data_IF_304099180659
#
_entry.id   IF_304099180659
#
_cell.length_a   1.000
_cell.length_b   1.000
_cell.length_c   1.000
_cell.angle_alpha   90.00
_cell.angle_beta   90.00
_cell.angle_gamma   90.00
#
_symmetry.space_group_name_H-M   'P 1'
#
loop_
_entity.id
_entity.type
_entity.pdbx_description
1 polymer ?
#
# COMPACT_ATOMS: atom_id res chain seq x y z
N UNK A 1 21.63 -16.06 -53.25
CA UNK A 1 22.22 -14.93 -52.51
C UNK A 1 21.32 -14.07 -51.24
N UNK A 2 20.42 -13.50 -51.82
CA UNK A 2 19.17 -12.97 -51.19
C UNK A 2 19.06 -13.37 -49.49
N UNK A 3 18.02 -15.10 -49.81
CA UNK A 3 17.95 -16.00 -48.67
C UNK A 3 19.58 -16.29 -47.98
N UNK A 4 20.19 -15.99 -48.00
CA UNK A 4 21.87 -16.33 -47.28
C UNK A 4 21.86 -14.95 -46.40
N UNK A 5 21.49 -13.92 -46.77
CA UNK A 5 21.60 -12.87 -46.37
C UNK A 5 20.43 -12.44 -45.02
N UNK A 6 19.18 -12.76 -45.55
CA UNK A 6 18.50 -12.76 -44.48
C UNK A 6 18.13 -14.10 -43.68
N UNK A 7 18.66 -15.00 -43.50
CA UNK A 7 19.12 -16.19 -42.94
C UNK A 7 20.04 -15.67 -41.94
N UNK A 8 21.18 -15.15 -42.39
CA UNK A 8 22.49 -14.84 -41.70
C UNK A 8 22.24 -13.47 -40.51
N UNK A 9 21.05 -12.76 -40.95
CA UNK A 9 20.77 -11.58 -40.40
C UNK A 9 19.63 -12.02 -39.31
N UNK A 10 18.95 -13.15 -39.61
CA UNK A 10 17.86 -13.44 -38.30
C UNK A 10 18.63 -14.50 -37.25
N UNK A 11 19.60 -15.01 -37.72
CA UNK A 11 20.66 -15.72 -36.97
C UNK A 11 21.38 -14.55 -36.25
N UNK A 12 21.71 -14.18 -36.66
CA UNK A 12 22.55 -12.62 -35.53
C UNK A 12 21.80 -11.69 -34.77
N UNK A 13 20.78 -11.78 -35.43
CA UNK A 13 18.93 -11.44 -34.38
C UNK A 13 18.97 -11.67 -33.50
N UNK A 14 18.61 -13.58 -33.72
CA UNK A 14 18.79 -14.19 -32.69
C UNK A 14 19.42 -14.46 -32.08
N UNK A 15 20.48 -14.37 -32.21
CA UNK A 15 21.84 -14.60 -31.16
C UNK A 15 21.94 -13.41 -30.55
N UNK A 16 21.36 -12.27 -30.70
CA UNK A 16 21.53 -11.37 -29.65
C UNK A 16 20.18 -11.01 -29.00
N UNK A 17 19.59 -11.46 -29.26
CA UNK A 17 18.30 -11.71 -28.69
C UNK A 17 17.97 -13.02 -27.31
N UNK A 18 18.43 -14.06 -27.88
CA UNK A 18 19.09 -15.21 -26.67
C UNK A 18 19.64 -14.49 -25.69
N UNK A 19 20.66 -13.68 -26.30
CA UNK A 19 21.56 -13.22 -25.20
C UNK A 19 20.76 -12.82 -24.16
N UNK A 20 19.90 -12.07 -24.26
CA UNK A 20 18.83 -11.05 -23.42
C UNK A 20 17.76 -12.15 -22.51
N UNK A 21 18.08 -13.38 -22.89
CA UNK A 21 17.14 -14.32 -22.31
C UNK A 21 17.96 -14.89 -21.02
N UNK A 22 19.20 -15.26 -21.85
CA UNK A 22 20.22 -16.27 -21.17
C UNK A 22 21.33 -15.53 -20.16
N UNK A 23 21.71 -16.39 -18.86
CA UNK A 23 23.10 -15.43 -18.55
C UNK A 23 24.41 -16.03 -19.07
N UNK A 24 24.06 -17.27 -19.80
CA UNK A 24 25.37 -17.79 -20.96
C UNK A 24 25.03 -17.91 -21.93
N UNK A 25 25.89 -17.43 -22.81
CA UNK A 25 25.55 -18.03 -24.41
C UNK A 25 25.75 -19.28 -24.64
N UNK A 26 24.80 -19.86 -25.69
CA UNK A 26 24.89 -21.30 -25.54
C UNK A 26 26.73 -21.61 -26.67
N UNK A 27 26.98 -22.88 -25.91
CA UNK A 27 28.27 -23.39 -26.26
C UNK A 27 28.48 -23.56 -28.14
N UNK A 28 29.36 -23.46 -28.99
CA UNK A 28 29.45 -23.41 -30.37
C UNK A 28 28.60 -24.97 -30.78
N UNK A 29 27.76 -24.78 -31.59
CA UNK A 29 27.05 -25.58 -32.06
C UNK A 29 27.54 -26.17 -33.56
N UNK A 30 27.20 -27.07 -34.00
CA UNK A 30 27.78 -27.83 -34.96
C UNK A 30 26.71 -27.39 -36.21
N UNK A 31 27.11 -26.59 -37.43
CA UNK A 31 26.39 -25.39 -38.25
C UNK A 31 25.76 -26.01 -39.15
N UNK A 32 25.58 -27.12 -39.19
CA UNK A 32 24.76 -27.92 -40.12
C UNK A 32 23.38 -28.09 -39.19
N UNK A 33 23.53 -28.81 -38.00
CA UNK A 33 22.45 -28.76 -36.95
C UNK A 33 21.82 -27.36 -36.86
N UNK A 34 22.44 -26.66 -36.45
CA UNK A 34 21.81 -25.27 -36.55
C UNK A 34 21.22 -24.75 -37.80
N UNK A 35 21.66 -25.05 -39.00
CA UNK A 35 21.03 -24.72 -40.10
C UNK A 35 19.72 -25.39 -40.47
N UNK A 36 19.01 -26.56 -40.03
CA UNK A 36 18.03 -26.98 -39.89
C UNK A 36 17.36 -26.92 -39.00
N UNK A 37 17.53 -26.55 -37.69
CA UNK A 37 17.08 -26.23 -36.60
C UNK A 37 15.93 -24.73 -36.88
N UNK A 38 17.06 -24.05 -36.85
CA UNK A 38 16.83 -22.17 -37.42
C UNK A 38 15.76 -22.04 -38.80
N UNK A 39 15.90 -22.88 -39.67
CA UNK A 39 14.97 -23.02 -40.77
C UNK A 39 13.67 -23.90 -40.21
N UNK A 40 13.65 -24.62 -39.32
CA UNK A 40 12.31 -25.20 -39.51
C UNK A 40 11.48 -24.19 -37.81
N UNK A 41 12.60 -23.61 -37.14
CA UNK A 41 11.54 -22.99 -36.19
C UNK A 41 11.78 -21.02 -36.44
N UNK A 42 12.18 -20.78 -37.70
CA UNK A 42 12.27 -19.18 -38.45
C UNK A 42 10.69 -18.18 -37.66
N UNK A 43 9.74 -19.15 -37.78
CA UNK A 43 8.84 -18.12 -37.24
C UNK A 43 8.72 -17.74 -35.57
N UNK A 44 8.88 -19.02 -34.98
CA UNK A 44 9.78 -18.78 -33.39
C UNK A 44 10.54 -17.99 -32.81
N UNK A 45 11.33 -17.84 -33.94
CA UNK A 45 12.49 -17.01 -33.52
C UNK A 45 12.29 -15.35 -34.03
N UNK A 46 11.30 -15.31 -35.49
CA UNK A 46 10.99 -13.90 -35.62
C UNK A 46 9.88 -13.32 -33.85
N UNK A 47 9.39 -14.49 -33.71
CA UNK A 47 8.48 -13.79 -32.46
C UNK A 47 9.62 -13.70 -31.07
N UNK A 48 10.19 -14.15 -31.14
CA UNK A 48 11.15 -14.20 -29.91
C UNK A 48 11.80 -12.61 -30.09
N UNK A 49 12.62 -12.39 -31.00
CA UNK A 49 12.83 -10.85 -31.74
C UNK A 49 11.58 -9.79 -31.75
N UNK A 50 10.11 -10.54 -32.08
CA UNK A 50 9.87 -9.14 -31.94
C UNK A 50 9.12 -8.94 -30.29
N UNK A 51 9.28 -9.88 -29.27
CA UNK A 51 9.29 -9.45 -27.76
C UNK A 51 9.89 -9.34 -27.13
N UNK A 52 11.69 -9.34 -27.63
CA UNK A 52 12.81 -8.94 -26.84
C UNK A 52 12.72 -7.29 -25.73
N UNK A 53 11.66 -6.81 -26.14
CA UNK A 53 11.76 -5.61 -25.55
C UNK A 53 10.31 -5.52 -24.12
N UNK A 54 9.54 -6.88 -24.21
CA UNK A 54 9.01 -7.13 -23.68
C UNK A 54 9.17 -7.52 -21.89
N UNK A 55 9.20 -6.65 -20.84
CA UNK A 55 9.43 -7.24 -19.68
C UNK A 55 8.18 -8.26 -19.32
N UNK A 56 7.26 -8.35 -19.63
CA UNK A 56 5.90 -9.38 -19.82
C UNK A 56 6.45 -11.04 -19.88
N UNK A 57 6.87 -11.08 -21.05
CA UNK A 57 7.46 -11.71 -21.78
C UNK A 57 9.02 -12.53 -21.29
N UNK A 58 9.83 -11.57 -20.79
CA UNK A 58 10.88 -11.77 -20.15
C UNK A 58 10.74 -12.24 -18.40
N UNK A 59 9.63 -12.47 -18.14
CA UNK A 59 8.59 -12.88 -17.05
C UNK A 59 8.46 -13.88 -17.04
N UNK A 60 7.81 -14.24 -18.34
CA UNK A 60 7.47 -15.66 -18.35
C UNK A 60 8.11 -16.85 -18.67
N UNK A 61 9.26 -16.11 -19.43
CA UNK A 61 10.25 -16.91 -20.11
C UNK A 61 11.17 -17.49 -18.44
N UNK A 62 11.03 -16.35 -17.93
CA UNK A 62 12.16 -17.05 -16.60
C UNK A 62 11.62 -17.79 -15.67
N UNK A 63 10.05 -18.21 -15.79
CA UNK A 63 9.36 -19.24 -15.11
C UNK A 63 9.39 -20.56 -15.33
N UNK A 64 9.76 -20.43 -17.04
CA UNK A 64 10.29 -21.84 -17.63
C UNK A 64 11.72 -22.69 -17.59
N UNK A 65 12.49 -21.33 -17.16
CA UNK A 65 14.11 -21.83 -17.12
C UNK A 65 14.14 -22.02 -15.24
N UNK A 66 14.59 -23.53 -16.13
CA UNK A 66 15.50 -24.15 -14.47
C UNK A 66 16.58 -24.37 -14.80
N UNK A 67 17.26 -23.73 -13.56
CA UNK A 67 18.96 -23.58 -13.61
C UNK A 67 19.60 -24.93 -14.50
N UNK A 68 20.12 -24.41 -15.41
CA UNK A 68 20.54 -25.03 -16.74
C UNK A 68 19.99 -26.50 -17.08
N UNK A 69 19.68 -25.26 -18.61
CA UNK A 69 19.85 -26.23 -20.07
C UNK A 69 20.01 -25.57 -20.87
N UNK A 70 21.01 -26.52 -21.85
CA UNK A 70 21.48 -25.88 -22.92
C UNK A 70 21.49 -27.35 -24.14
N UNK A 71 20.52 -27.95 -24.68
CA UNK A 71 20.60 -27.44 -26.11
C UNK A 71 19.22 -26.18 -26.88
N UNK A 72 19.54 -26.05 -28.03
CA UNK A 72 18.89 -25.23 -28.54
C UNK A 72 17.12 -25.69 -28.71
N UNK A 73 17.02 -27.18 -28.69
CA UNK A 73 15.66 -27.87 -28.48
C UNK A 73 15.05 -27.65 -27.50
N UNK A 74 15.25 -27.39 -25.91
CA UNK A 74 15.04 -26.89 -24.99
C UNK A 74 14.88 -25.55 -25.26
N UNK A 75 15.23 -24.67 -25.27
CA UNK A 75 15.42 -23.01 -25.64
C UNK A 75 14.14 -23.02 -26.26
N UNK A 76 14.11 -23.74 -27.52
CA UNK A 76 12.70 -23.76 -28.60
C UNK A 76 11.30 -23.80 -27.61
N UNK A 77 11.60 -25.26 -26.77
CA UNK A 77 10.48 -25.40 -25.86
C UNK A 77 10.44 -24.40 -25.08
N UNK A 78 11.72 -23.90 -24.34
CA UNK A 78 11.09 -22.74 -23.21
C UNK A 78 10.38 -21.79 -23.69
N UNK A 79 10.62 -21.32 -24.95
CA UNK A 79 9.75 -20.48 -26.32
C UNK A 79 8.76 -20.70 -26.45
N UNK A 80 8.28 -22.08 -26.60
CA UNK A 80 6.70 -22.35 -27.15
C UNK A 80 6.02 -22.32 -25.80
N UNK A 81 6.48 -22.58 -24.84
CA UNK A 81 5.49 -22.79 -23.77
C UNK A 81 5.49 -20.75 -22.88
N UNK A 82 6.17 -20.03 -22.97
CA UNK A 82 6.27 -18.94 -23.05
C UNK A 82 5.40 -18.02 -23.86
N UNK A 83 5.80 -18.46 -25.16
CA UNK A 83 4.42 -17.97 -26.04
C UNK A 83 3.04 -18.70 -25.85
N UNK A 84 3.06 -19.88 -25.31
CA UNK A 84 1.62 -19.97 -24.77
C UNK A 84 1.49 -19.51 -24.02
N UNK A 85 2.18 -19.32 -22.89
CA UNK A 85 1.67 -18.18 -21.52
C UNK A 85 1.63 -16.85 -22.06
N UNK A 86 1.68 -16.24 -23.10
CA UNK A 86 2.00 -14.85 -24.06
C UNK A 86 -0.01 -14.97 -24.70
N UNK A 87 0.35 -15.94 -25.42
CA UNK A 87 -0.95 -15.78 -25.89
C UNK A 87 -2.10 -16.40 -25.08
N UNK A 88 -2.15 -16.83 -24.15
CA UNK A 88 -3.07 -17.01 -23.27
C UNK A 88 -3.58 -15.55 -22.32
N UNK A 89 -2.19 -15.15 -21.80
CA UNK A 89 -2.90 -13.45 -21.55
C UNK A 89 -3.15 -12.59 -22.35
N UNK A 90 -3.02 -12.26 -23.37
CA UNK A 90 -3.63 -11.79 -24.38
C UNK A 90 -5.14 -12.20 -24.96
N UNK A 91 -5.80 -13.51 -25.36
CA UNK A 91 -6.90 -13.91 -24.89
C UNK A 91 -7.53 -13.88 -23.37
N UNK A 92 -7.09 -13.59 -22.58
CA UNK A 92 -7.61 -13.36 -21.56
C UNK A 92 -8.20 -11.85 -21.45
N UNK A 93 -6.96 -10.91 -21.79
CA UNK A 93 -7.56 -9.45 -21.98
C UNK A 93 -8.63 -9.16 -22.85
N UNK A 94 -8.21 -10.18 -24.20
CA UNK A 94 -9.77 -9.37 -25.55
C UNK A 94 -10.97 -10.10 -25.01
N UNK A 95 -10.76 -10.91 -23.88
CA UNK A 95 -12.10 -12.03 -23.29
C UNK A 95 -12.79 -11.33 -22.16
N UNK A 96 -12.27 -10.15 -21.61
CA UNK A 96 -12.70 -9.57 -20.47
C UNK A 96 -12.36 -10.69 -19.19
N UNK A 97 -11.60 -12.14 -18.96
CA UNK A 97 -11.84 -13.15 -18.06
C UNK A 97 -10.27 -13.00 -17.51
N UNK A 98 -9.67 -11.58 -17.49
CA UNK A 98 -8.16 -12.06 -16.74
C UNK A 98 -8.64 -11.60 -15.40
N UNK A 99 -8.24 -12.10 -14.28
CA UNK A 99 -8.21 -12.11 -12.80
C UNK A 99 -7.34 -11.49 -12.24
N UNK A 100 -7.10 -11.37 -10.79
CA UNK A 100 -6.62 -9.95 -10.28
C UNK A 100 -5.07 -11.04 -10.25
N UNK A 101 -5.31 -12.78 -9.78
CA UNK A 101 -4.46 -13.54 -9.76
C UNK A 101 -3.46 -14.05 -10.64
N UNK A 102 -3.92 -13.65 -11.80
CA UNK A 102 -3.07 -13.86 -12.70
C UNK A 102 -2.05 -12.43 -13.42
N UNK A 103 -2.27 -11.27 -11.93
CA UNK A 103 -1.22 -10.17 -12.10
C UNK A 103 -0.23 -10.44 -11.28
N UNK A 104 -0.51 -11.08 -10.36
CA UNK A 104 0.33 -10.76 -9.30
C UNK A 104 1.84 -11.47 -9.76
N UNK A 105 2.11 -12.36 -11.05
CA UNK A 105 3.37 -12.67 -11.69
C UNK A 105 4.46 -11.00 -12.02
N UNK A 106 3.56 -9.98 -12.49
CA UNK A 106 3.68 -8.96 -13.35
C UNK A 106 3.56 -7.57 -12.29
N UNK A 107 3.51 -7.11 -11.57
CA UNK A 107 3.43 -6.03 -10.57
C UNK A 107 4.12 -4.94 -10.66
N UNK A 108 5.42 -5.48 -11.35
CA UNK A 108 6.78 -4.63 -11.91
C UNK A 108 6.46 -4.12 -13.42
N UNK A 109 5.51 -4.28 -13.92
CA UNK A 109 6.13 -4.63 -15.20
C UNK A 109 5.58 -2.79 -15.13
N UNK A 110 5.88 -2.25 -16.66
CA UNK A 110 4.88 -0.95 -17.35
C UNK A 110 3.92 -0.99 -18.15
N UNK A 111 2.57 -1.94 -17.67
CA UNK A 111 1.35 -2.25 -18.57
C UNK A 111 1.21 -1.21 -20.01
N UNK A 112 1.51 0.41 -19.38
CA UNK A 112 1.10 1.41 -20.57
C UNK A 112 2.11 0.83 -22.23
N UNK A 113 3.80 0.43 -21.68
CA UNK A 113 4.67 -0.28 -22.84
C UNK A 113 4.03 -1.68 -23.70
N UNK A 114 4.18 -2.56 -22.43
CA UNK A 114 3.50 -3.74 -22.50
C UNK A 114 2.70 -3.83 -23.73
N UNK A 115 1.57 -3.10 -23.50
CA UNK A 115 0.27 -3.20 -24.03
C UNK A 115 0.36 -2.99 -25.60
N UNK A 116 1.10 -2.05 -26.17
CA UNK A 116 1.56 -1.67 -27.24
C UNK A 116 2.50 -2.95 -28.40
N UNK A 117 3.05 -3.93 -27.45
CA UNK A 117 4.00 -4.95 -27.79
C UNK A 117 2.78 -6.46 -27.82
N UNK A 118 2.24 -5.76 -27.10
CA UNK A 118 1.34 -7.16 -26.95
C UNK A 118 0.07 -7.09 -28.13
N UNK A 119 -0.70 -5.98 -28.53
CA UNK A 119 -1.54 -5.55 -29.27
C UNK A 119 -0.97 -4.68 -30.97
N UNK A 120 0.65 -5.09 -30.93
CA UNK A 120 1.27 -4.40 -32.04
C UNK A 120 0.64 -4.87 -33.18
N UNK A 121 -0.18 -5.61 -33.24
CA UNK A 121 -0.69 -5.63 -34.94
C UNK A 121 -2.54 -5.36 -35.20
N UNK A 122 -2.73 -4.87 -33.88
CA UNK A 122 -4.23 -3.97 -33.98
C UNK A 122 -4.70 -2.64 -34.98
N UNK A 123 -6.04 -2.54 -35.60
CA UNK A 123 -5.92 -1.81 -36.22
C UNK A 123 -6.62 -0.78 -35.72
N UNK A 124 -6.36 0.86 -36.05
CA UNK A 124 -6.57 1.80 -35.08
C UNK A 124 -7.86 2.14 -34.05
N UNK A 125 -9.10 1.14 -34.32
CA UNK A 125 -10.04 1.17 -33.49
C UNK A 125 -9.99 0.03 -32.12
N UNK A 126 -9.22 -0.55 -32.55
CA UNK A 126 -8.39 -1.85 -31.39
C UNK A 126 -7.63 -1.35 -30.09
N UNK A 127 -6.84 -0.07 -30.60
CA UNK A 127 -6.18 1.13 -29.98
C UNK A 127 -6.55 1.90 -28.83
N UNK A 128 -7.64 1.85 -28.75
CA UNK A 128 -8.74 2.49 -27.84
C UNK A 128 -8.70 1.50 -26.37
N UNK A 129 -9.17 -0.03 -26.88
CA UNK A 129 -9.65 -0.66 -26.76
C UNK A 129 -8.53 -0.99 -25.43
N UNK A 130 -7.16 -0.88 -26.27
CA UNK A 130 -5.74 -1.41 -25.16
C UNK A 130 -5.42 -0.29 -24.44
N UNK A 131 -5.95 0.72 -24.58
CA UNK A 131 -5.09 1.70 -23.54
C UNK A 131 -6.28 1.50 -22.62
N UNK A 132 -7.93 1.21 -22.78
CA UNK A 132 -8.63 0.89 -21.61
C UNK A 132 -8.21 -0.15 -20.98
N UNK A 133 -7.74 -1.11 -21.32
CA UNK A 133 -7.06 -2.21 -20.88
C UNK A 133 -5.93 -2.17 -19.65
N UNK A 134 -5.09 -1.18 -20.20
CA UNK A 134 -3.94 -0.56 -19.50
C UNK A 134 -4.63 0.05 -18.55
N UNK A 135 -5.37 1.11 -18.54
CA UNK A 135 -5.61 1.42 -17.27
C UNK A 135 -6.60 0.66 -16.40
N UNK A 136 -6.77 -0.39 -16.99
CA UNK A 136 -7.60 -1.05 -15.85
C UNK A 136 -6.81 -1.87 -15.16
N UNK A 137 -5.64 -2.65 -15.54
CA UNK A 137 -4.83 -3.42 -15.03
C UNK A 137 -3.86 -2.78 -14.20
N UNK A 138 -3.52 -1.24 -14.57
CA UNK A 138 -3.12 -0.47 -13.49
C UNK A 138 -3.55 -0.08 -12.14
N UNK A 139 -4.82 0.22 -12.99
CA UNK A 139 -5.85 0.70 -11.28
C UNK A 139 -6.05 -0.84 -10.43
N UNK A 140 -6.31 -1.49 -10.70
CA UNK A 140 -5.70 -3.29 -10.68
C UNK A 140 -5.04 -3.01 -9.46
N UNK A 141 -3.85 -3.04 -10.31
CA UNK A 141 -2.70 -3.76 -9.58
C UNK A 141 -2.43 -2.23 -8.41
N UNK A 142 -2.36 -1.42 -8.67
CA UNK A 142 -2.62 -0.11 -7.48
C UNK A 142 -3.32 -0.40 -6.63
N UNK A 143 -4.95 -1.20 -6.90
CA UNK A 143 -5.77 -1.92 -5.77
C UNK A 143 -5.25 -2.54 -5.01
N UNK A 144 -4.09 -3.35 -5.69
CA UNK A 144 -3.39 -4.73 -5.23
C UNK A 144 -2.33 -4.02 -3.90
N UNK A 145 -1.91 -3.40 -4.27
CA UNK A 145 -0.48 -2.67 -3.80
C UNK A 145 -1.02 -1.70 -2.43
N UNK A 146 -2.30 -1.35 -2.49
CA UNK A 146 -2.94 -0.24 -1.20
C UNK A 146 -3.49 -1.61 -0.84
N UNK A 147 -4.26 -3.18 -1.03
CA UNK A 147 -5.23 -3.63 -0.57
C UNK A 147 -4.98 -3.32 1.11
N UNK A 148 -3.99 -3.54 1.89
CA UNK A 148 -3.72 -3.75 3.16
C UNK A 148 -3.79 -2.39 3.70
N UNK A 149 -3.28 -0.66 3.20
CA UNK A 149 -4.21 0.28 3.52
C UNK A 149 -5.41 0.20 3.77
N UNK A 150 -6.22 -0.29 2.48
CA UNK A 150 -7.87 -0.05 2.80
C UNK A 150 -8.12 -0.90 4.25
N UNK A 151 -7.50 -2.21 4.25
CA UNK A 151 -7.71 -2.96 5.63
C UNK A 151 -7.56 -2.28 6.89
N UNK A 152 -6.45 -1.61 6.65
CA UNK A 152 -6.05 -0.69 7.75
C UNK A 152 -7.23 0.19 8.09
N UNK A 153 -7.57 1.17 7.14
CA UNK A 153 -8.56 2.10 6.98
C UNK A 153 -9.67 1.87 7.73
N UNK A 154 -10.25 0.66 7.40
CA UNK A 154 -11.11 -0.31 8.09
C UNK A 154 -11.10 -0.36 9.18
N UNK A 155 -10.12 -0.92 10.01
CA UNK A 155 -9.92 -1.66 10.91
C UNK A 155 -9.54 -0.41 11.84
N UNK A 156 -9.36 1.05 11.60
CA UNK A 156 -8.66 1.94 12.17
C UNK A 156 -10.44 3.05 12.46
N UNK A 157 -10.95 2.85 11.23
CA UNK A 157 -12.56 3.61 11.64
C UNK A 157 -13.30 2.64 12.79
N UNK A 158 -13.22 1.42 12.52
CA UNK A 158 -14.51 0.62 12.94
C UNK A 158 -13.63 0.94 14.77
N UNK A 159 -12.21 0.99 14.98
CA UNK A 159 -11.52 1.26 16.10
C UNK A 159 -12.19 2.53 16.81
N UNK A 160 -11.87 3.79 16.30
CA UNK A 160 -12.65 4.77 16.30
C UNK A 160 -13.94 5.28 16.39
N UNK A 161 -14.80 4.46 15.73
CA UNK A 161 -16.00 4.51 15.95
C UNK A 161 -16.66 4.12 16.90
N UNK A 162 -15.68 2.79 17.89
CA UNK A 162 -16.19 2.54 19.10
C UNK A 162 -15.97 3.08 20.41
N UNK A 163 -14.66 4.11 20.07
CA UNK A 163 -14.22 4.72 21.04
C UNK A 163 -15.22 6.52 21.32
N UNK A 164 -15.47 6.80 20.07
CA UNK A 164 -16.54 7.89 19.82
C UNK A 164 -17.61 8.03 20.20
N UNK A 165 -17.87 9.17 21.33
CA UNK A 165 -19.25 8.93 22.46
C UNK A 165 -20.37 9.12 21.35
N UNK A 166 -20.14 9.53 19.99
CA UNK A 166 -21.26 9.44 19.56
C UNK A 166 -21.20 8.59 18.25
N UNK A 167 -22.16 7.73 18.64
CA UNK A 167 -22.35 5.84 17.54
C UNK A 167 -22.72 6.98 16.05
N UNK A 168 -22.28 6.49 14.84
CA UNK A 168 -22.57 6.90 13.75
C UNK A 168 -23.77 6.12 13.46
N UNK A 169 -25.43 6.49 12.57
CA UNK A 169 -26.36 6.38 12.50
C UNK A 169 -26.70 5.47 11.80
N UNK A 170 -25.39 5.46 10.87
CA UNK A 170 -25.80 4.80 9.38
C UNK A 170 -25.07 3.33 9.03
N UNK A 171 -25.04 1.97 9.37
CA UNK A 171 -24.31 1.56 8.75
C UNK A 171 -24.14 1.31 7.53
N UNK A 172 -23.44 1.43 6.99
CA UNK A 172 -23.25 1.80 5.16
C UNK A 172 -23.00 0.52 4.81
N UNK A 173 -23.78 -0.06 3.69
CA UNK A 173 -23.33 -0.96 2.94
C UNK A 173 -22.25 -1.63 2.03
N UNK A 174 -21.76 -0.08 1.40
CA UNK A 174 -21.12 0.00 0.79
C UNK A 174 -19.53 -0.72 1.64
N UNK A 175 -19.32 0.12 2.65
CA UNK A 175 -18.08 -0.53 3.43
C UNK A 175 -18.22 -1.87 3.74
N UNK A 176 -19.21 -2.47 3.74
CA UNK A 176 -19.17 -3.67 4.16
C UNK A 176 -18.81 -4.59 2.93
N UNK A 177 -19.61 -3.93 1.91
CA UNK A 177 -19.25 -4.49 0.41
C UNK A 177 -17.23 -5.03 -0.19
N UNK A 178 -16.45 -3.91 0.85
CA UNK A 178 -15.26 -3.92 1.03
C UNK A 178 -14.20 -5.50 0.59
N UNK A 179 -14.65 -6.15 1.27
CA UNK A 179 -14.29 -7.24 1.85
C UNK A 179 -14.68 -8.38 0.54
N UNK A 180 -14.77 -7.94 -0.43
CA UNK A 180 -14.95 -9.44 -1.60
C UNK A 180 -14.06 -9.34 -2.79
N UNK A 181 -13.25 -10.14 -2.54
CA UNK A 181 -12.70 -11.23 -3.91
C UNK A 181 -11.03 -11.26 -4.48
N UNK A 182 -10.26 -11.82 -4.43
CA UNK A 182 -9.30 -12.42 -4.93
C UNK A 182 -9.20 -12.99 -6.14
N UNK A 183 -10.91 -13.23 -6.57
CA UNK A 183 -11.41 -13.52 -7.59
C UNK A 183 -12.24 -13.19 -8.39
N UNK A 184 -11.99 -11.79 -9.07
CA UNK A 184 -12.36 -11.07 -9.40
C UNK A 184 -11.97 -10.52 -10.99
N UNK A 185 -12.56 -9.87 -11.93
CA UNK A 185 -12.31 -9.27 -13.07
C UNK A 185 -11.61 -8.40 -12.58
N UNK A 186 -10.62 -8.02 -13.44
CA UNK A 186 -9.73 -6.37 -13.75
C UNK A 186 -10.56 -5.26 -13.67
N UNK A 187 -11.45 -5.67 -15.00
CA UNK A 187 -12.88 -4.67 -15.04
C UNK A 187 -13.33 -4.10 -13.69
N UNK A 188 -13.52 -5.12 -12.85
CA UNK A 188 -14.67 -4.92 -11.67
C UNK A 188 -13.71 -4.68 -10.60
N UNK A 189 -12.24 -4.90 -9.91
CA UNK A 189 -11.33 -4.51 -9.64
C UNK A 189 -10.70 -2.76 -9.83
N UNK A 190 -10.44 -2.47 -10.85
CA UNK A 190 -10.34 -1.10 -11.17
C UNK A 190 -11.74 0.06 -11.26
N UNK A 191 -12.87 -0.62 -11.12
CA UNK A 191 -14.15 -0.38 -11.36
C UNK A 191 -14.15 0.19 -9.79
N UNK A 192 -13.61 -1.07 -8.89
CA UNK A 192 -13.60 -0.64 -7.15
C UNK A 192 -12.64 0.34 -7.07
N UNK A 193 -11.32 0.23 -7.26
CA UNK A 193 -10.24 1.02 -6.95
C UNK A 193 -10.49 2.33 -7.64
N UNK A 194 -11.01 2.88 -8.66
CA UNK A 194 -11.87 4.37 -9.10
C UNK A 194 -12.76 4.86 -8.37
N UNK A 195 -13.41 4.31 -7.24
CA UNK A 195 -14.54 4.77 -6.25
C UNK A 195 -14.12 4.62 -5.22
N UNK A 196 -12.84 3.81 -5.29
CA UNK A 196 -12.23 3.86 -3.56
C UNK A 196 -11.63 5.81 -3.62
N UNK A 197 -10.49 5.62 -4.68
CA UNK A 197 -9.96 6.72 -4.65
C UNK A 197 -11.18 8.12 -4.96
N UNK A 198 -11.97 8.02 -5.68
CA UNK A 198 -13.07 8.92 -5.84
C UNK A 198 -13.28 9.94 -4.75
N UNK A 199 -13.85 8.54 -3.72
CA UNK A 199 -13.95 8.25 -1.61
C UNK A 199 -13.53 9.38 -1.09
N UNK A 200 -11.99 8.08 -1.39
CA UNK A 200 -11.29 8.39 -0.11
C UNK A 200 -9.90 9.22 -0.23
N UNK A 201 -9.83 9.42 -1.57
CA UNK A 201 -8.53 9.99 -2.50
C UNK A 201 -7.61 9.00 -2.31
N UNK A 202 -6.17 9.18 -2.29
CA UNK A 202 -4.65 8.60 -2.05
C UNK A 202 -4.70 8.04 -1.02
N UNK A 203 -4.59 6.50 -0.81
CA UNK A 203 -3.93 6.10 0.49
C UNK A 203 -2.58 5.69 0.42
N UNK A 204 -1.98 5.39 -0.10
CA UNK A 204 -0.52 5.02 -0.14
C UNK A 204 0.07 5.23 0.47
N UNK A 205 -0.17 6.47 1.15
CA UNK A 205 1.26 7.01 1.77
C UNK A 205 0.41 6.68 3.43
N UNK A 206 -0.78 6.40 3.14
CA UNK A 206 -1.92 6.36 5.10
C UNK A 206 -1.13 5.23 5.83
N UNK A 207 -0.52 4.52 5.63
CA UNK A 207 -0.38 2.78 6.18
C UNK A 207 0.54 2.72 7.41
N UNK A 208 1.61 4.04 7.78
CA UNK A 208 2.08 3.82 9.40
C UNK A 208 0.90 4.67 10.24
N UNK A 209 0.23 6.05 9.64
CA UNK A 209 -0.50 6.55 10.43
C UNK A 209 -1.90 5.54 11.04
N UNK A 210 -2.11 4.62 10.03
CA UNK A 210 -3.53 3.84 9.94
C UNK A 210 -2.67 2.55 11.27
N UNK A 211 -1.92 1.74 10.65
CA UNK A 211 -1.54 0.71 11.98
C UNK A 211 -1.01 1.54 13.07
N UNK A 212 -0.64 2.56 13.16
CA UNK A 212 -0.33 3.34 14.98
C UNK A 212 -1.91 3.34 15.59
N UNK A 213 -3.25 3.98 14.98
CA UNK A 213 -4.30 4.36 14.98
C UNK A 213 -4.70 2.03 15.47
N UNK A 214 -4.42 1.45 14.70
CA UNK A 214 -4.93 -0.33 14.84
C UNK A 214 -3.93 -0.66 15.99
N UNK A 215 -2.56 -0.80 16.12
CA UNK A 215 -2.03 -1.16 17.24
C UNK A 215 -2.25 -0.68 18.57
N UNK A 216 -2.83 1.07 18.72
CA UNK A 216 -2.59 1.39 20.15
C UNK A 216 -3.99 1.60 20.83
N UNK A 217 -4.94 0.62 20.55
CA UNK A 217 -6.41 1.20 20.79
C UNK A 217 -6.59 1.51 22.04
N UNK A 218 -6.02 0.82 23.15
CA UNK A 218 -5.93 1.43 24.14
C UNK A 218 -6.01 2.36 24.62
N UNK A 219 -4.20 3.11 24.32
CA UNK A 219 -4.47 4.64 24.56
C UNK A 219 -4.87 5.60 23.49
N UNK A 220 -5.52 5.06 22.56
CA UNK A 220 -6.42 6.04 21.67
C UNK A 220 -7.69 6.37 22.56
N UNK A 221 -8.00 5.30 23.19
CA UNK A 221 -9.38 5.43 23.72
C UNK A 221 -8.81 6.16 24.94
N UNK A 222 -8.27 6.01 25.61
CA UNK A 222 -7.40 6.68 27.17
C UNK A 222 -7.54 8.32 26.33
N UNK A 223 -7.05 8.74 25.04
CA UNK A 223 -6.71 10.30 25.12
C UNK A 223 -8.30 10.59 24.58
N UNK A 224 -8.81 10.18 24.33
CA UNK A 224 -10.35 10.44 23.77
C UNK A 224 -11.39 10.36 25.01
N UNK A 225 -10.88 9.71 26.16
CA UNK A 225 -12.15 9.46 26.97
C UNK A 225 -11.94 9.32 28.62
N UNK A 226 -10.36 9.46 28.34
CA UNK A 226 -9.79 9.70 30.41
C UNK A 226 -10.10 11.35 30.10
N UNK A 227 -10.43 11.34 31.86
CA UNK A 227 -10.51 13.00 31.85
C UNK A 227 -9.78 13.62 32.32
N UNK A 228 -8.60 12.84 32.26
CA UNK A 228 -7.07 13.73 32.34
C UNK A 228 -6.87 14.54 31.03
N UNK A 229 -7.24 13.78 29.84
CA UNK A 229 -7.64 14.49 28.03
C UNK A 229 -8.60 15.22 27.88
N UNK A 230 -9.43 15.36 28.44
CA UNK A 230 -10.70 15.57 28.09
C UNK A 230 -11.05 16.72 29.12
N UNK A 231 -11.21 16.86 30.11
CA UNK A 231 -10.92 17.91 31.14
C UNK A 231 -9.83 19.00 31.01
N UNK A 232 -10.00 20.21 30.36
CA UNK A 232 -9.57 21.21 30.01
C UNK A 232 -8.35 21.75 31.35
N UNK A 233 -8.87 21.83 32.02
CA UNK A 233 -8.54 22.09 33.68
C UNK A 233 -7.05 20.89 33.77
N UNK A 234 -7.93 19.74 34.16
CA UNK A 234 -6.42 18.47 33.97
C UNK A 234 -5.86 18.39 33.27
N UNK A 235 -5.90 18.47 32.12
CA UNK A 235 -5.23 18.64 30.61
C UNK A 235 -4.13 19.39 30.88
N UNK A 236 -4.48 20.55 31.36
CA UNK A 236 -3.13 22.22 31.74
C UNK A 236 -2.43 22.17 32.87
N UNK A 237 -3.18 21.25 33.77
CA UNK A 237 -2.35 20.97 34.89
C UNK A 237 -1.55 19.36 34.41
N UNK A 238 -1.97 18.81 33.45
CA UNK A 238 -0.88 17.64 33.51
C UNK A 238 0.18 17.99 32.58
N UNK A 239 0.06 18.72 31.06
CA UNK A 239 1.19 19.55 30.65
C UNK A 239 1.91 20.34 30.97
N UNK A 240 1.36 21.18 32.27
CA UNK A 240 2.50 21.86 33.02
C UNK A 240 3.27 20.80 34.12
N UNK A 241 3.00 19.96 34.35
CA UNK A 241 3.86 18.89 35.56
C UNK A 241 4.63 17.88 34.47
N UNK A 242 4.34 17.71 33.09
CA UNK A 242 5.45 17.02 32.01
C UNK A 242 6.24 17.93 31.75
N UNK A 243 6.19 19.45 31.59
CA UNK A 243 7.04 20.40 31.68
C UNK A 243 8.20 20.36 32.44
N UNK A 244 7.83 20.23 33.51
CA UNK A 244 8.20 20.39 34.76
C UNK A 244 8.85 19.25 35.84
N UNK A 245 8.48 18.10 34.38
CA UNK A 245 9.28 16.81 34.90
C UNK A 245 10.90 16.06 34.88
N UNK A 246 11.47 15.81 35.61
CA UNK A 246 12.52 15.24 35.58
C UNK A 246 12.98 14.37 34.67
N UNK A 247 11.81 13.97 34.13
CA UNK A 247 12.03 12.63 33.25
C UNK A 247 11.64 13.41 31.65
N UNK A 248 12.82 13.51 31.10
CA UNK A 248 12.91 14.30 29.40
C UNK A 248 11.81 13.95 28.60
N UNK A 249 11.89 12.22 28.70
CA UNK A 249 10.90 12.07 27.50
C UNK A 249 9.39 13.04 28.13
N UNK A 250 9.06 13.13 28.90
CA UNK A 250 7.66 14.33 29.22
C UNK A 250 7.84 15.43 29.29
N UNK A 251 9.00 16.09 29.12
CA UNK A 251 9.30 17.87 28.82
C UNK A 251 9.38 17.66 27.14
N UNK A 252 10.05 16.43 26.24
CA UNK A 252 9.68 16.65 25.03
C UNK A 252 8.11 17.02 24.52
N UNK A 253 7.41 15.93 25.26
CA UNK A 253 5.56 15.76 24.65
C UNK A 253 5.12 16.76 25.15
N UNK A 254 5.52 17.84 26.27
CA UNK A 254 4.91 18.66 26.41
C UNK A 254 3.95 19.55 25.78
N UNK A 255 5.30 20.04 24.93
CA UNK A 255 4.68 20.52 23.46
C UNK A 255 3.89 20.08 22.53
N UNK A 256 4.39 18.68 22.33
CA UNK A 256 3.69 17.91 21.31
C UNK A 256 2.38 16.96 21.84
N UNK A 257 2.19 16.85 22.81
CA UNK A 257 0.83 16.03 23.25
C UNK A 257 -0.55 17.09 23.03
N UNK A 258 -0.22 18.40 23.70
CA UNK A 258 -1.51 19.02 23.46
C UNK A 258 -2.23 19.31 21.79
N UNK A 259 -1.03 19.31 20.64
CA UNK A 259 -0.99 19.45 19.43
C UNK A 259 -1.73 18.17 18.72
N UNK A 260 -1.50 17.46 19.35
CA UNK A 260 -1.99 15.81 18.68
C UNK A 260 -3.48 15.94 19.36
N UNK A 261 -3.38 16.13 20.79
CA UNK A 261 -5.11 16.08 21.27
C UNK A 261 -6.15 17.16 20.43
N UNK A 262 -5.63 18.53 20.43
CA UNK A 262 -6.70 19.21 19.78
C UNK A 262 -6.53 18.95 18.47
N UNK A 263 -5.63 18.56 17.65
CA UNK A 263 -6.27 17.69 16.09
C UNK A 263 -6.66 16.46 16.12
N UNK A 264 -6.84 16.24 17.34
CA UNK A 264 -7.88 14.95 17.12
C UNK A 264 -9.09 15.28 17.37
N UNK A 265 -8.92 16.08 18.70
CA UNK A 265 -10.86 16.76 19.06
C UNK A 265 -11.34 17.48 17.82
N UNK A 266 -10.82 18.49 16.69
CA UNK A 266 -10.88 18.75 16.41
C UNK A 266 -11.52 18.40 15.08
N UNK A 267 -10.67 17.13 14.91
CA UNK A 267 -11.25 16.39 13.53
C UNK A 267 -12.01 15.15 13.77
N UNK A 268 -12.35 14.53 14.70
CA UNK A 268 -12.67 13.40 15.52
C UNK A 268 -13.42 13.63 16.55
N UNK A 269 -13.10 14.30 17.58
CA UNK A 269 -13.85 13.27 18.63
C UNK A 269 -14.92 14.64 18.93
N UNK A 270 -14.57 15.66 18.81
CA UNK A 270 -16.07 16.81 18.56
C UNK A 270 -16.72 17.00 17.57
N UNK A 271 -16.61 16.27 16.51
CA UNK A 271 -17.47 15.99 15.11
C UNK A 271 -18.44 15.21 15.15
N UNK A 272 -20.31 15.49 14.93
CA UNK A 272 -20.98 14.72 14.60
C UNK A 272 -21.26 14.00 13.40
N UNK A 273 -20.44 12.77 13.13
CA UNK A 273 -20.27 11.87 12.13
C UNK A 273 -21.67 11.27 11.83
N UNK A 274 -22.73 11.34 10.67
CA UNK A 274 -23.18 10.90 10.33
C UNK A 274 -23.37 9.49 9.39
N UNK A 275 -22.18 9.02 9.04
CA UNK A 275 -21.82 8.05 8.50
C UNK A 275 -20.43 7.33 8.73
N UNK A 276 -20.07 6.03 8.72
CA UNK A 276 -18.99 5.82 9.52
C UNK A 276 -17.66 6.02 8.23
N UNK A 277 -18.49 6.47 6.83
CA UNK A 277 -17.52 6.87 5.43
C UNK A 277 -17.00 8.45 6.00
N UNK A 278 -17.64 9.33 6.39
CA UNK A 278 -17.31 10.70 6.73
C UNK A 278 -16.29 10.51 7.89
N UNK A 279 -16.45 9.43 8.48
CA UNK A 279 -15.46 9.42 9.68
C UNK A 279 -14.20 8.87 9.03
N UNK A 280 -14.11 7.49 7.98
CA UNK A 280 -12.92 7.05 7.41
C UNK A 280 -12.14 8.04 6.81
N UNK A 281 -13.21 9.74 5.72
CA UNK A 281 -12.60 10.55 5.65
C UNK A 281 -11.56 11.37 6.71
N UNK A 282 -12.63 12.11 7.52
CA UNK A 282 -11.66 12.45 8.29
C UNK A 282 -10.33 11.85 8.93
N UNK A 283 -10.53 10.65 9.67
CA UNK A 283 -9.29 9.39 9.72
C UNK A 283 -8.20 9.71 8.55
N UNK A 284 -8.45 9.67 7.96
CA UNK A 284 -7.07 10.18 6.41
C UNK A 284 -6.79 11.69 6.55
N UNK A 285 -7.71 12.52 6.50
CA UNK A 285 -7.07 13.76 6.67
C UNK A 285 -6.09 14.41 7.85
N UNK A 286 -5.93 13.06 9.25
CA UNK A 286 -5.02 13.35 9.45
C UNK A 286 -3.55 13.55 9.45
N UNK A 287 -3.22 12.65 8.71
CA UNK A 287 -2.47 11.99 8.04
C UNK A 287 -1.95 12.90 6.31
N UNK A 288 -2.14 14.14 6.43
CA UNK A 288 -1.73 15.48 5.39
C UNK A 288 -0.52 15.64 5.64
N UNK A 289 0.73 15.78 4.56
CA UNK A 289 1.78 15.19 4.71
C UNK A 289 2.86 16.15 5.15
N UNK A 290 2.16 17.08 5.29
CA UNK A 290 3.01 18.64 6.03
C UNK A 290 2.85 18.52 7.33
N UNK A 291 1.88 18.12 7.81
CA UNK A 291 1.34 17.91 9.49
C UNK A 291 2.36 17.01 10.02
N UNK A 292 3.42 16.12 9.65
CA UNK A 292 4.39 15.13 10.47
C UNK A 292 3.48 14.71 11.58
N UNK A 293 2.02 14.92 11.43
CA UNK A 293 1.22 14.58 12.71
C UNK A 293 1.26 13.01 13.10
N UNK A 294 1.72 11.55 12.02
CA UNK A 294 1.72 10.55 12.12
C UNK A 294 2.77 10.09 13.18
N UNK A 295 4.14 11.05 13.05
CA UNK A 295 5.20 11.26 14.12
C UNK A 295 4.76 11.57 15.47
N UNK A 296 4.04 13.01 15.16
CA UNK A 296 3.70 13.74 16.75
C UNK A 296 2.35 12.21 17.27
N UNK A 297 1.68 11.87 16.81
CA UNK A 297 1.17 10.45 17.48
C UNK A 297 1.59 9.81 17.52
N UNK A 298 2.49 9.18 17.04
CA UNK A 298 3.51 8.07 17.40
C UNK A 298 4.40 8.01 18.86
N UNK A 299 5.08 9.50 18.97
CA UNK A 299 5.20 10.16 19.93
C UNK A 299 4.94 9.60 21.47
N UNK A 300 3.58 10.14 20.91
CA UNK A 300 2.87 10.24 21.94
C UNK A 300 2.03 8.90 22.71
N UNK A 301 1.84 8.06 21.64
CA UNK A 301 1.12 6.67 21.63
C UNK A 301 2.62 5.94 22.24
N UNK A 302 3.93 6.49 21.95
CA UNK A 302 5.34 5.76 22.61
C UNK A 302 5.28 5.81 24.03
N UNK A 303 4.80 6.60 24.77
CA UNK A 303 4.60 7.32 26.12
C UNK A 303 4.21 6.37 26.98
N UNK A 304 4.52 6.48 28.55
CA UNK A 304 3.97 5.54 29.69
C UNK A 304 3.08 6.45 30.35
N UNK A 305 2.00 5.69 29.80
CA UNK A 305 0.46 6.70 30.30
C UNK A 305 0.51 6.25 31.99
N UNK A 306 0.92 5.25 32.25
CA UNK A 306 0.48 4.94 33.97
C UNK A 306 1.36 5.99 34.44
N UNK A 307 2.64 6.09 34.29
CA UNK A 307 3.88 7.01 34.52
C UNK A 307 3.25 8.59 34.61
N UNK A 308 2.38 8.59 33.45
CA UNK A 308 1.32 10.02 33.06
C UNK A 308 0.61 10.16 34.49
N UNK A 309 -0.12 9.32 34.35
CA UNK A 309 -1.05 9.65 34.99
C UNK A 309 -1.16 9.51 36.57
N UNK A 310 0.15 8.69 36.81
CA UNK A 310 0.69 8.96 38.08
C UNK A 310 1.49 10.67 38.67
N UNK A 311 1.82 11.18 37.67
CA UNK A 311 2.27 12.45 37.67
C UNK A 311 0.87 13.66 38.19
N UNK A 312 -0.37 12.89 37.75
CA UNK A 312 -1.60 13.46 38.19
C UNK A 312 -2.10 13.84 39.71
N UNK A 313 -1.55 12.46 39.74
CA UNK A 313 -2.06 11.81 41.16
C UNK A 313 -0.89 12.27 42.61
N UNK A 314 -0.03 12.90 41.71
CA UNK A 314 1.32 12.99 43.03
C UNK A 314 1.67 13.86 43.44
N UNK A 315 0.62 15.22 42.33
CA UNK A 315 0.48 16.63 42.38
C UNK A 315 -0.94 17.06 43.15
N UNK A 316 -1.85 16.22 43.46
CA UNK A 316 -3.02 16.21 44.42
C UNK A 316 -2.40 15.85 45.53
N UNK A 317 -1.84 15.15 45.52
CA UNK A 317 -1.42 14.66 47.35
C UNK A 317 -0.14 15.88 47.49
N UNK A 318 1.11 16.50 46.89
CA UNK A 318 1.90 17.52 46.95
C UNK A 318 0.67 18.67 47.27
N UNK A 319 -0.50 19.12 46.58
CA UNK A 319 -1.46 20.02 47.36
C UNK A 319 -2.08 19.73 48.17
N UNK A 320 -2.35 18.78 49.02
CA UNK A 320 -2.87 18.09 50.21
C UNK A 320 -1.71 18.81 51.22
N UNK A 321 -0.83 17.84 51.22
CA UNK A 321 0.44 18.15 51.93
C UNK A 321 0.86 19.53 52.18
N UNK A 322 0.70 20.27 51.13
CA UNK A 322 1.01 21.68 51.63
C UNK A 322 -0.08 22.58 52.15
N UNK A 323 -1.33 22.15 51.73
CA UNK A 323 -2.43 22.41 52.67
C UNK A 323 -2.42 22.04 54.18
N UNK A 324 -1.76 20.90 54.20
CA UNK A 324 -1.82 20.31 55.84
C UNK A 324 -0.58 20.82 56.34
N UNK A 325 0.39 21.30 55.66
CA UNK A 325 1.36 22.23 56.47
C UNK A 325 1.13 23.79 56.71
N UNK A 326 0.33 23.64 55.71
CA UNK A 326 -0.77 25.43 56.09
C UNK A 326 -1.50 25.68 57.20
N UNK A 327 -2.54 24.71 57.25
CA UNK A 327 -3.21 24.47 58.01
C UNK A 327 -2.85 24.01 59.69
N UNK A 328 -2.07 23.58 59.65
CA UNK A 328 -0.51 22.89 61.03
C UNK A 328 -0.20 24.27 61.46
N UNK A 329 0.45 24.34 60.52
CA UNK A 329 0.85 26.23 60.82
C UNK A 329 0.08 27.28 61.83
N UNK A 330 -1.20 27.21 60.66
CA UNK A 330 -2.77 28.47 61.44
C UNK A 330 -2.48 27.94 62.59
N UNK A 331 -3.17 26.87 63.07
CA UNK A 331 -3.40 26.16 64.39
C UNK A 331 -1.97 26.40 65.58
N UNK A 332 -0.20 26.30 65.03
CA UNK A 332 0.33 26.82 65.74
C UNK A 332 0.52 28.17 66.00
N UNK A 333 0.06 28.83 64.82
CA UNK A 333 0.36 30.62 65.50
C UNK A 333 -0.99 31.17 65.74
N UNK A 334 -2.53 30.71 65.40
CA UNK A 334 -3.56 30.89 65.45
C UNK A 334 -4.02 31.73 64.66
N UNK A 335 -3.50 32.05 63.09
CA UNK A 335 -3.81 32.54 62.08
C UNK A 335 -4.43 31.61 61.03
N UNK A 336 -5.70 31.74 61.25
CA UNK A 336 -6.31 31.19 60.39
C UNK A 336 -6.90 31.99 58.73
#
# INVERSE_FOLDING_TARGET
MEKFADYKKLTDNFMIVLCSYVEKPPMELDTLYEKKLLSGSSKEFQLMVDREKSELFHIMWKRQTTHNSDPISIIVSIFKQADSDWGNLISKIRNNTLQYIDLEPYKITNWKLEMNILFSDTKHQEKNTAQDYSQNIENALIFLETEEHWKLLKKATDIIQNIHQIKTTVDDKDWHNFKKKIQTSIKKASGWYLKCKDYFGDISDKKDMLELICNNKEKIQALANDEIFTNRQQFEILTKRMDDSQNEKFRQLAGTLPEVNEKMKEKIWDINFRSSYELAKAILTLSEQKSKFGNKLANCLNMDFEGLFGLVEEGDQLSVVKGLGQFERAGQTGKW
#
